data_IF_201379539770
#
_entry.id   IF_201379539770
#
_cell.length_a   1.000
_cell.length_b   1.000
_cell.length_c   1.000
_cell.angle_alpha   90.00
_cell.angle_beta   90.00
_cell.angle_gamma   90.00
#
_symmetry.space_group_name_H-M   'P 1'
#
loop_
_entity.id
_entity.type
_entity.pdbx_description
1 polymer ?
#
# COMPACT_ATOMS: atom_id res chain seq x y z
N UNK A 1 11.81 14.64 17.86
CA UNK A 1 12.56 14.55 16.28
C UNK A 1 12.02 14.87 15.17
N UNK A 2 13.07 15.46 14.27
CA UNK A 2 12.98 16.08 13.10
C UNK A 2 12.04 14.95 12.29
N UNK A 3 11.04 15.69 11.31
CA UNK A 3 10.32 14.93 10.20
C UNK A 3 11.50 14.64 9.03
N UNK A 4 11.58 13.70 8.90
CA UNK A 4 12.74 12.68 7.73
C UNK A 4 12.18 12.81 6.54
N UNK A 5 11.28 12.46 6.09
CA UNK A 5 10.66 12.11 4.93
C UNK A 5 9.25 12.34 4.92
N UNK A 6 9.06 14.08 4.40
CA UNK A 6 8.00 14.70 4.10
C UNK A 6 8.53 16.21 3.50
N UNK A 7 7.44 15.99 2.08
CA UNK A 7 7.54 17.17 1.08
C UNK A 7 7.61 17.95 1.62
N UNK A 8 8.03 19.67 1.20
CA UNK A 8 7.92 20.92 1.08
C UNK A 8 6.28 21.34 1.31
N UNK A 9 5.70 22.01 2.38
CA UNK A 9 4.34 22.28 1.98
C UNK A 9 3.72 22.60 0.51
N UNK A 10 4.73 23.58 -0.30
CA UNK A 10 3.96 23.37 -1.23
C UNK A 10 3.27 22.90 -2.17
N UNK A 11 3.70 21.41 -2.06
CA UNK A 11 3.71 20.03 -2.62
C UNK A 11 1.95 19.46 -2.48
N UNK A 12 1.67 19.74 -1.10
CA UNK A 12 0.61 19.57 -0.84
C UNK A 12 -0.68 20.46 -1.43
N UNK A 13 -0.30 21.65 -1.94
CA UNK A 13 -1.38 22.86 -2.63
C UNK A 13 -1.37 22.29 -3.94
N UNK A 14 -0.36 21.46 -4.57
CA UNK A 14 0.10 21.14 -6.02
C UNK A 14 -1.00 19.69 -5.97
N UNK A 15 -0.57 19.06 -5.11
CA UNK A 15 -1.51 17.62 -4.76
C UNK A 15 -3.27 17.53 -4.74
N UNK A 16 -3.36 19.06 -4.17
CA UNK A 16 -4.91 19.58 -4.23
C UNK A 16 -5.24 19.49 -5.65
N UNK A 17 -4.89 20.48 -6.27
CA UNK A 17 -4.72 20.81 -7.50
C UNK A 17 -4.73 20.17 -8.75
N UNK A 18 -3.70 18.43 -8.44
CA UNK A 18 -3.57 16.90 -9.09
C UNK A 18 -5.21 16.49 -8.82
N UNK A 19 -5.31 16.23 -7.94
CA UNK A 19 -6.09 15.02 -6.88
C UNK A 19 -7.68 15.21 -7.75
N UNK A 20 -8.32 16.65 -7.85
CA UNK A 20 -9.47 17.15 -7.73
C UNK A 20 -9.69 16.87 -9.39
N UNK A 21 -9.18 17.45 -10.50
CA UNK A 21 -9.23 17.16 -11.75
C UNK A 21 -9.14 15.67 -11.54
N UNK A 22 -7.83 15.02 -11.61
CA UNK A 22 -8.03 13.49 -11.88
C UNK A 22 -8.90 12.98 -11.18
N UNK A 23 -9.73 13.21 -9.92
CA UNK A 23 -11.19 12.40 -9.55
C UNK A 23 -12.10 12.81 -10.47
N UNK A 24 -12.54 14.28 -11.01
CA UNK A 24 -12.78 14.46 -11.74
C UNK A 24 -12.96 13.90 -13.36
N UNK A 25 -11.68 13.59 -13.67
CA UNK A 25 -11.77 12.93 -15.11
C UNK A 25 -11.87 10.96 -15.09
N UNK A 26 -11.43 10.80 -13.63
CA UNK A 26 -11.88 9.43 -13.15
C UNK A 26 -13.31 9.27 -13.52
N UNK A 27 -14.19 9.96 -12.64
CA UNK A 27 -15.81 10.01 -12.35
C UNK A 27 -15.95 10.55 -14.14
N UNK A 28 -15.98 11.26 -15.26
CA UNK A 28 -16.32 11.17 -15.96
C UNK A 28 -15.96 10.14 -17.17
N UNK A 29 -14.45 9.25 -16.96
CA UNK A 29 -14.17 8.40 -17.48
C UNK A 29 -15.22 7.03 -17.46
N UNK A 30 -15.39 6.52 -16.04
CA UNK A 30 -15.93 5.41 -15.79
C UNK A 30 -17.16 5.36 -15.84
N UNK A 31 -18.13 6.46 -15.33
CA UNK A 31 -19.43 6.62 -14.92
C UNK A 31 -20.12 7.47 -16.64
N UNK A 32 -19.16 8.23 -17.77
CA UNK A 32 -19.85 9.04 -18.73
C UNK A 32 -19.30 8.46 -20.13
N UNK A 33 -18.35 7.54 -19.83
CA UNK A 33 -17.67 6.74 -20.83
C UNK A 33 -16.55 7.96 -21.46
N UNK A 34 -16.37 9.10 -21.22
CA UNK A 34 -15.40 9.81 -21.51
C UNK A 34 -13.99 9.89 -21.91
N UNK A 35 -13.49 9.85 -23.24
CA UNK A 35 -12.12 9.82 -23.53
C UNK A 35 -11.50 10.65 -24.04
N UNK A 36 -10.46 11.74 -23.40
CA UNK A 36 -9.69 12.48 -24.17
C UNK A 36 -9.77 12.40 -25.53
N UNK A 37 -10.52 12.99 -26.82
CA UNK A 37 -10.12 12.86 -27.71
C UNK A 37 -8.56 13.07 -28.68
N UNK A 38 -8.21 11.95 -29.37
CA UNK A 38 -7.06 11.86 -29.41
C UNK A 38 -5.63 12.26 -28.91
N UNK A 39 -5.95 11.45 -27.47
CA UNK A 39 -5.32 11.11 -26.13
C UNK A 39 -4.82 9.64 -26.07
N UNK A 40 -4.26 9.09 -27.34
CA UNK A 40 -4.54 7.75 -27.89
C UNK A 40 -3.71 7.41 -29.08
N UNK A 41 -2.81 6.55 -28.59
CA UNK A 41 -2.01 5.82 -29.91
C UNK A 41 -1.89 4.44 -30.27
N UNK A 42 -1.85 4.15 -31.39
CA UNK A 42 -1.39 2.88 -32.10
C UNK A 42 -0.31 2.09 -31.26
N UNK A 43 -0.67 0.95 -30.61
CA UNK A 43 0.07 0.21 -29.34
C UNK A 43 0.61 -1.07 -30.18
N UNK A 44 -0.15 -1.24 -31.59
CA UNK A 44 -0.17 -2.83 -31.51
C UNK A 44 -0.66 -2.94 -33.08
N UNK A 45 -0.11 -3.63 -33.76
CA UNK A 45 -0.55 -3.67 -35.63
C UNK A 45 -1.40 -4.21 -35.39
N UNK A 46 -2.34 -5.29 -35.00
CA UNK A 46 -3.36 -6.30 -34.89
C UNK A 46 -4.01 -6.18 -33.58
N UNK A 47 -5.38 -6.30 -33.71
CA UNK A 47 -6.28 -6.84 -32.48
C UNK A 47 -6.17 -8.18 -31.78
N UNK A 48 -5.85 -8.31 -30.68
CA UNK A 48 -5.28 -9.30 -29.52
C UNK A 48 -7.23 -9.70 -28.76
N UNK A 49 -7.41 -10.68 -28.33
CA UNK A 49 -8.55 -10.77 -27.80
C UNK A 49 -7.97 -10.01 -26.64
N UNK A 50 -8.99 -9.05 -26.03
CA UNK A 50 -8.99 -8.05 -25.26
C UNK A 50 -7.88 -6.55 -24.96
N UNK A 51 -7.07 -6.97 -26.24
CA UNK A 51 -6.13 -5.90 -26.81
C UNK A 51 -6.29 -5.06 -27.77
N UNK A 52 -7.22 -3.74 -28.06
CA UNK A 52 -7.36 -2.88 -29.13
C UNK A 52 -6.27 -2.28 -29.99
N UNK A 53 -5.94 -2.27 -30.80
CA UNK A 53 -5.25 -1.44 -31.48
C UNK A 53 -4.21 -0.82 -31.06
N UNK A 54 -5.52 0.38 -31.13
CA UNK A 54 -5.96 1.97 -30.54
C UNK A 54 -6.33 1.43 -29.26
N UNK A 55 -5.07 2.14 -27.87
CA UNK A 55 -5.07 2.62 -26.31
C UNK A 55 -5.54 4.24 -26.60
N UNK A 56 -6.32 4.58 -25.74
CA UNK A 56 -6.91 5.71 -25.21
C UNK A 56 -6.08 5.86 -23.78
N UNK A 57 -5.34 6.50 -22.94
CA UNK A 57 -4.68 7.11 -21.48
C UNK A 57 -5.04 7.85 -20.91
N UNK A 58 -6.74 7.84 -21.31
CA UNK A 58 -7.53 8.28 -20.49
C UNK A 58 -7.57 8.19 -19.18
N UNK A 59 -7.75 6.94 -18.53
CA UNK A 59 -7.99 6.10 -17.25
C UNK A 59 -6.28 6.62 -16.27
N UNK A 60 -5.41 6.23 -17.36
CA UNK A 60 -3.70 6.34 -16.85
C UNK A 60 -3.30 7.73 -16.64
N UNK A 61 -4.14 8.63 -16.96
CA UNK A 61 -3.87 10.21 -16.85
C UNK A 61 -4.54 10.34 -15.49
N UNK A 62 -6.03 9.59 -15.44
CA UNK A 62 -6.72 9.93 -13.88
C UNK A 62 -5.96 9.42 -12.80
N UNK A 63 -5.50 8.25 -13.26
CA UNK A 63 -5.32 7.07 -12.03
C UNK A 63 -3.82 8.22 -11.83
N UNK A 64 -2.85 8.62 -12.44
CA UNK A 64 -1.37 9.46 -12.34
C UNK A 64 -1.86 10.72 -11.79
N UNK A 65 -2.74 11.20 -12.11
CA UNK A 65 -3.30 12.55 -11.01
C UNK A 65 -3.86 12.12 -9.91
N UNK A 66 -4.10 11.56 -9.89
CA UNK A 66 -5.12 10.78 -8.45
C UNK A 66 -4.24 10.60 -7.59
N UNK A 67 -2.96 9.48 -7.79
CA UNK A 67 -2.18 8.74 -7.14
C UNK A 67 -1.12 9.80 -6.69
N UNK A 68 -0.52 10.39 -7.43
CA UNK A 68 0.63 11.32 -7.55
C UNK A 68 0.19 12.83 -6.69
N UNK A 69 -1.32 13.08 -7.08
CA UNK A 69 -2.31 13.88 -6.14
C UNK A 69 -1.64 13.93 -4.75
N UNK A 70 -2.82 12.22 -4.47
CA UNK A 70 -2.70 12.19 -3.03
C UNK A 70 -1.62 11.44 -2.30
N UNK A 71 -0.37 11.21 -3.21
CA UNK A 71 1.27 11.08 -2.32
C UNK A 71 1.75 12.28 -2.13
N UNK A 72 1.21 13.52 -2.89
CA UNK A 72 1.69 14.72 -2.18
C UNK A 72 1.02 15.12 -1.20
N UNK A 73 -0.17 15.03 -0.94
CA UNK A 73 -1.35 15.73 -0.03
C UNK A 73 -0.93 14.63 1.18
N UNK A 74 -0.51 13.59 1.28
CA UNK A 74 -0.57 12.80 2.57
C UNK A 74 0.99 13.19 3.05
N UNK A 75 1.79 13.46 2.57
CA UNK A 75 3.09 14.01 2.35
C UNK A 75 3.89 15.18 2.84
N UNK A 76 3.00 15.94 2.49
CA UNK A 76 3.40 17.28 2.11
C UNK A 76 3.34 17.92 4.31
N UNK A 77 4.61 18.96 4.33
CA UNK A 77 4.83 19.69 5.40
C UNK A 77 3.67 20.69 5.41
N UNK A 78 3.04 20.21 6.80
CA UNK A 78 2.45 22.04 7.36
C UNK A 78 2.93 23.21 7.15
N UNK A 79 2.58 24.10 7.57
CA UNK A 79 2.97 25.33 7.33
C UNK A 79 3.66 25.56 8.38
N UNK A 80 3.22 25.00 9.86
CA UNK A 80 4.46 24.82 10.89
C UNK A 80 3.80 22.78 11.60
N UNK A 81 5.17 22.91 10.83
CA UNK A 81 5.23 21.31 11.27
C UNK A 81 6.14 20.65 12.78
N UNK A 82 5.44 20.25 13.54
CA UNK A 82 5.94 19.93 14.83
C UNK A 82 6.20 18.78 15.40
N UNK A 83 6.83 18.26 15.68
CA UNK A 83 7.03 16.83 16.43
C UNK A 83 6.15 15.97 16.66
N UNK A 84 4.92 16.41 16.88
CA UNK A 84 3.50 16.10 17.18
C UNK A 84 2.97 15.60 16.09
N UNK A 85 2.54 16.56 14.84
CA UNK A 85 2.39 16.62 13.66
C UNK A 85 2.72 15.78 12.84
N UNK A 86 4.15 15.14 13.08
CA UNK A 86 5.06 14.33 12.56
C UNK A 86 4.79 12.78 13.10
N UNK A 87 4.46 12.65 14.57
CA UNK A 87 3.79 11.50 14.71
C UNK A 87 2.80 11.24 14.88
N UNK A 88 2.05 11.64 14.92
CA UNK A 88 0.15 11.95 14.45
C UNK A 88 0.47 11.36 12.99
N UNK A 89 1.03 11.65 11.59
CA UNK A 89 1.11 10.98 10.17
C UNK A 89 1.44 10.01 10.69
N UNK A 90 2.85 9.33 10.92
CA UNK A 90 2.86 8.14 10.95
C UNK A 90 2.17 7.20 11.91
N UNK A 91 1.29 7.30 12.66
CA UNK A 91 -0.16 6.85 13.52
C UNK A 91 -0.96 6.64 12.79
N UNK A 92 -1.36 7.90 11.80
CA UNK A 92 -2.62 7.68 11.29
C UNK A 92 -2.29 6.66 9.56
N UNK A 93 -0.72 6.71 9.54
CA UNK A 93 -0.33 5.87 8.40
C UNK A 93 -0.61 4.60 8.45
N UNK A 94 -0.09 4.05 10.07
CA UNK A 94 -0.32 2.60 10.54
C UNK A 94 -1.89 2.26 10.80
N UNK A 95 -2.23 2.99 11.16
CA UNK A 95 -3.72 2.64 10.96
C UNK A 95 -4.49 3.16 9.73
N UNK A 96 -4.06 3.42 8.84
CA UNK A 96 -5.05 3.78 7.67
C UNK A 96 -4.34 2.47 6.78
N UNK A 97 -3.36 2.08 6.78
CA UNK A 97 -3.34 0.56 6.34
C UNK A 97 -3.52 -0.46 6.50
N UNK A 98 -3.76 -0.66 7.85
CA UNK A 98 -4.33 -1.80 9.14
C UNK A 98 -5.87 -1.86 8.52
N UNK A 99 -6.28 -1.01 8.66
CA UNK A 99 -7.90 -0.35 8.17
C UNK A 99 -8.11 -0.65 6.55
N UNK A 100 -7.13 -0.26 5.95
CA UNK A 100 -7.23 -0.34 4.17
C UNK A 100 -7.54 -2.04 4.36
N UNK A 101 -6.26 -3.05 4.35
CA UNK A 101 -6.14 -3.88 4.36
C UNK A 101 -7.12 -4.84 4.79
N UNK A 102 -7.77 -4.87 6.45
CA UNK A 102 -8.45 -5.69 6.76
C UNK A 102 -10.05 -5.39 5.93
N UNK A 103 -10.24 -4.23 5.57
CA UNK A 103 -12.04 -3.68 4.44
C UNK A 103 -11.27 -4.51 2.95
N UNK A 104 -10.22 -4.65 2.63
CA UNK A 104 -9.80 -4.98 1.40
C UNK A 104 -9.92 -7.14 1.99
N UNK A 105 -9.91 -7.58 2.79
CA UNK A 105 -9.70 -8.67 3.17
C UNK A 105 -11.24 -8.97 2.76
N UNK A 106 -12.19 -8.44 3.93
CA UNK A 106 -13.30 -8.83 4.09
C UNK A 106 -14.02 -8.55 2.80
N UNK A 107 -13.54 -7.62 1.88
CA UNK A 107 -14.48 -7.36 0.53
C UNK A 107 -13.80 -8.51 -0.08
N UNK A 108 -12.69 -9.34 -0.39
CA UNK A 108 -12.55 -10.84 -1.09
C UNK A 108 -13.21 -11.68 -0.50
N UNK A 109 -13.29 -11.73 0.89
CA UNK A 109 -14.16 -13.36 1.58
C UNK A 109 -15.37 -12.72 1.28
N UNK A 110 -16.44 -11.48 1.11
CA UNK A 110 -17.41 -11.42 0.67
C UNK A 110 -17.59 -11.89 -0.71
N UNK A 111 -16.86 -11.13 -1.43
CA UNK A 111 -16.73 -11.66 -3.06
C UNK A 111 -16.83 -13.03 -3.34
N UNK A 112 -16.32 -13.98 -2.13
CA UNK A 112 -16.38 -15.31 -2.36
C UNK A 112 -17.82 -15.92 -2.26
N UNK A 113 -18.57 -15.33 -1.42
CA UNK A 113 -19.77 -16.31 -0.83
C UNK A 113 -20.81 -15.53 -1.81
N UNK A 114 -20.93 -14.18 -1.85
CA UNK A 114 -22.11 -13.62 -2.59
C UNK A 114 -21.95 -13.03 -3.63
N UNK A 115 -20.70 -13.80 -4.45
CA UNK A 115 -20.12 -13.42 -5.80
C UNK A 115 -20.14 -11.66 -5.75
N UNK A 116 -19.56 -11.38 -7.00
CA UNK A 116 -18.51 -9.78 -7.61
C UNK A 116 -19.72 -9.16 -7.66
N UNK A 117 -20.36 -7.78 -6.55
CA UNK A 117 -21.52 -7.06 -6.68
C UNK A 117 -20.96 -6.32 -8.40
N UNK A 118 -22.05 -5.69 -9.01
CA UNK A 118 -21.65 -4.96 -10.31
C UNK A 118 -21.40 -4.23 -10.04
N UNK A 119 -20.46 -3.36 -10.67
CA UNK A 119 -19.74 -1.97 -10.38
C UNK A 119 -18.62 -2.33 -9.48
N UNK A 120 -18.32 -2.57 -8.25
CA UNK A 120 -17.36 -2.97 -7.14
C UNK A 120 -16.43 -3.75 -8.37
N UNK A 121 -16.74 -4.86 -8.36
CA UNK A 121 -16.05 -5.78 -8.97
C UNK A 121 -15.18 -5.57 -10.05
N UNK A 122 -16.11 -4.62 -10.93
CA UNK A 122 -15.50 -4.12 -12.36
C UNK A 122 -14.79 -3.62 -12.65
N UNK A 123 -14.64 -2.20 -11.07
CA UNK A 123 -13.53 -1.13 -10.67
C UNK A 123 -12.71 -1.52 -9.19
N UNK A 124 -12.76 -2.79 -9.04
CA UNK A 124 -12.25 -3.22 -8.17
C UNK A 124 -10.61 -2.47 -7.84
N UNK A 125 -10.09 -3.16 -8.75
CA UNK A 125 -8.30 -2.70 -9.19
C UNK A 125 -8.19 -1.41 -8.85
N UNK A 126 -8.98 -0.53 -9.32
CA UNK A 126 -8.62 1.02 -9.60
C UNK A 126 -9.20 1.51 -8.66
N UNK A 127 -10.33 1.26 -7.73
CA UNK A 127 -10.60 1.87 -6.13
C UNK A 127 -9.25 1.57 -5.23
N UNK A 128 -8.75 0.12 -5.26
CA UNK A 128 -7.68 -0.15 -4.65
C UNK A 128 -6.66 0.45 -4.50
N UNK A 129 -6.36 0.57 -5.49
CA UNK A 129 -4.70 2.04 -5.80
C UNK A 129 -4.78 3.26 -4.96
N UNK A 130 -6.37 3.88 -4.60
CA UNK A 130 -6.20 5.11 -3.99
C UNK A 130 -6.49 5.25 -2.82
N UNK A 131 -7.11 4.35 -2.11
CA UNK A 131 -8.08 3.68 -0.63
C UNK A 131 -7.33 4.16 0.22
N UNK A 132 -5.74 3.43 0.28
CA UNK A 132 -5.38 3.40 1.49
C UNK A 132 -4.45 4.92 2.00
N UNK A 133 -4.29 5.82 0.62
CA UNK A 133 -4.23 7.26 0.94
C UNK A 133 -5.30 7.83 1.29
N UNK A 134 -6.63 7.33 0.87
CA UNK A 134 -7.48 8.36 1.34
C UNK A 134 -7.78 7.97 2.91
N UNK A 135 -7.80 6.70 3.31
CA UNK A 135 -8.15 6.21 4.25
C UNK A 135 -7.03 6.98 5.26
N UNK A 136 -5.59 7.25 5.24
CA UNK A 136 -4.60 7.42 6.14
C UNK A 136 -5.26 9.35 6.02
N UNK A 137 -5.28 9.89 4.57
CA UNK A 137 -5.08 10.77 4.72
C UNK A 137 -6.64 11.82 5.43
N UNK A 138 -7.87 10.89 5.45
CA UNK A 138 -9.04 11.05 6.13
C UNK A 138 -8.64 11.40 7.66
N UNK A 139 -7.95 10.06 8.31
CA UNK A 139 -7.42 9.85 9.63
C UNK A 139 -6.52 10.99 10.56
N UNK A 140 -5.66 11.00 9.33
CA UNK A 140 -4.21 12.10 9.59
C UNK A 140 -5.08 13.31 10.43
N UNK A 141 -6.48 14.26 8.89
CA UNK A 141 -7.15 15.10 8.97
C UNK A 141 -7.89 15.27 10.12
N UNK A 142 -8.64 14.22 10.45
CA UNK A 142 -9.90 13.81 11.48
C UNK A 142 -8.72 14.23 12.47
N UNK A 143 -7.65 13.47 12.98
CA UNK A 143 -7.10 13.76 14.35
C UNK A 143 -6.67 14.95 14.73
N UNK A 144 -5.80 15.35 13.31
CA UNK A 144 -5.22 17.02 13.63
C UNK A 144 -6.24 18.10 14.22
N UNK A 145 -7.66 17.91 13.51
CA UNK A 145 -8.18 19.25 13.67
C UNK A 145 -9.30 19.03 14.69
N UNK A 146 -9.89 17.42 14.79
CA UNK A 146 -11.17 17.29 15.46
C UNK A 146 -10.79 16.65 16.98
N UNK A 147 -9.92 16.04 16.93
CA UNK A 147 -9.18 15.31 18.12
C UNK A 147 -8.94 16.09 19.15
N UNK A 148 -9.44 17.04 20.84
CA UNK A 148 -9.25 17.49 21.53
C UNK A 148 -7.61 17.14 22.09
N UNK A 149 -8.06 15.56 22.24
CA UNK A 149 -6.81 15.08 23.07
C UNK A 149 -5.78 14.54 21.86
N UNK A 150 -5.18 15.31 21.12
CA UNK A 150 -4.37 14.58 19.79
C UNK A 150 -2.86 14.69 20.45
N UNK A 151 -2.71 15.23 21.91
CA UNK A 151 -1.22 15.24 22.41
C UNK A 151 -1.36 14.13 23.53
N UNK A 152 -2.31 13.49 23.83
CA UNK A 152 -2.44 11.50 24.31
C UNK A 152 -2.22 10.89 23.08
N UNK A 153 -1.31 10.41 22.77
CA UNK A 153 -1.20 9.55 21.81
C UNK A 153 -1.13 7.76 22.29
N UNK A 154 -2.24 7.47 22.06
CA UNK A 154 -1.97 5.97 22.18
C UNK A 154 -1.14 5.21 21.47
N UNK A 155 -0.50 4.24 21.85
CA UNK A 155 0.73 3.48 21.47
C UNK A 155 0.17 2.92 19.97
N UNK A 156 0.76 2.63 19.28
CA UNK A 156 0.32 1.32 18.01
C UNK A 156 0.39 0.06 18.88
N UNK A 157 -1.33 -0.34 18.72
CA UNK A 157 -1.25 -1.66 19.25
C UNK A 157 -1.12 -3.13 18.22
N UNK A 158 0.08 -3.75 18.45
CA UNK A 158 0.47 -4.86 17.98
C UNK A 158 0.35 -5.95 18.26
N UNK A 159 0.17 -7.33 18.08
CA UNK A 159 -0.21 -8.26 17.96
C UNK A 159 1.31 -9.17 19.00
N UNK A 160 1.07 -10.09 19.69
CA UNK A 160 2.35 -10.49 20.48
C UNK A 160 3.17 -11.48 19.67
N UNK A 161 4.11 -11.79 19.89
CA UNK A 161 5.40 -12.18 19.45
C UNK A 161 5.32 -13.75 19.15
N UNK A 162 4.67 -13.99 20.29
CA UNK A 162 4.24 -16.04 20.08
C UNK A 162 3.11 -15.97 20.47
N UNK A 163 1.97 -16.51 19.49
CA UNK A 163 2.51 -17.74 18.41
C UNK A 163 2.67 -16.95 17.31
N UNK A 164 1.67 -15.96 17.11
CA UNK A 164 1.55 -15.17 15.94
C UNK A 164 2.39 -14.91 14.93
N UNK A 165 3.80 -15.25 15.35
CA UNK A 165 4.54 -14.21 14.28
C UNK A 165 4.94 -15.76 13.30
N UNK A 166 5.12 -17.08 14.07
CA UNK A 166 5.95 -18.41 13.16
C UNK A 166 4.75 -18.52 12.04
N UNK A 167 3.28 -18.48 13.01
CA UNK A 167 2.28 -18.51 11.77
C UNK A 167 2.05 -17.80 10.90
N UNK A 168 2.42 -16.31 11.05
CA UNK A 168 2.23 -15.44 10.16
C UNK A 168 3.42 -15.76 9.03
N UNK A 169 4.68 -15.85 9.02
CA UNK A 169 5.83 -16.65 8.31
C UNK A 169 5.40 -17.79 7.71
N UNK A 170 5.22 -18.76 8.28
CA UNK A 170 4.84 -20.19 7.69
C UNK A 170 3.31 -19.86 6.69
N UNK A 171 2.34 -19.09 7.14
CA UNK A 171 1.15 -19.13 6.45
C UNK A 171 1.67 -18.09 5.30
N UNK A 172 2.36 -17.10 5.08
CA UNK A 172 2.50 -16.26 3.85
C UNK A 172 3.26 -16.76 2.99
N UNK A 173 4.25 -17.84 3.50
CA UNK A 173 5.20 -18.34 2.69
C UNK A 173 4.63 -19.31 1.70
N UNK A 174 4.12 -20.49 2.66
CA UNK A 174 3.02 -21.44 1.94
C UNK A 174 2.03 -20.94 0.67
N UNK A 175 1.36 -20.08 1.29
CA UNK A 175 -0.16 -19.28 0.05
C UNK A 175 1.13 -18.71 -0.76
N UNK A 176 1.73 -17.95 -0.39
CA UNK A 176 2.90 -17.62 -1.59
C UNK A 176 3.13 -18.43 -2.62
N UNK A 177 4.17 -19.50 -1.98
CA UNK A 177 4.34 -20.54 -2.86
C UNK A 177 3.02 -21.36 -3.57
N UNK A 178 2.11 -21.50 -2.90
CA UNK A 178 0.59 -22.28 -3.43
C UNK A 178 0.42 -20.96 -4.61
N UNK A 179 0.32 -19.65 -4.73
CA UNK A 179 -0.48 -19.03 -5.29
C UNK A 179 0.65 -18.93 -6.88
N UNK A 180 2.18 -19.03 -6.77
CA UNK A 180 2.86 -18.79 -7.99
C UNK A 180 2.61 -20.31 -8.64
N UNK A 181 2.83 -21.25 -7.47
CA UNK A 181 2.50 -22.84 -8.10
C UNK A 181 1.23 -22.78 -9.31
N UNK A 182 -0.27 -22.06 -8.50
CA UNK A 182 -1.26 -21.80 -9.02
C UNK A 182 -1.23 -21.31 -10.92
N UNK A 183 -0.41 -19.93 -10.81
CA UNK A 183 0.04 -19.07 -11.95
C UNK A 183 0.99 -20.18 -12.68
N UNK A 184 1.81 -21.04 -12.88
CA UNK A 184 2.64 -21.87 -13.42
C UNK A 184 1.91 -22.56 -14.03
N UNK A 185 1.38 -23.71 -12.94
CA UNK A 185 1.06 -25.19 -13.02
C UNK A 185 -0.32 -25.75 -13.69
N UNK A 186 -1.60 -24.37 -13.32
CA UNK A 186 -2.83 -24.31 -13.77
C UNK A 186 -2.68 -23.56 -14.99
N UNK A 187 -2.71 -24.19 -16.38
CA UNK A 187 -3.72 -23.55 -17.44
C UNK A 187 -5.04 -23.96 -17.76
N UNK A 188 -5.62 -24.53 -16.47
CA UNK A 188 -6.84 -25.16 -16.69
C UNK A 188 -7.89 -24.92 -15.29
N UNK A 189 -9.15 -24.33 -15.93
CA UNK A 189 -10.25 -24.72 -15.09
C UNK A 189 -10.64 -24.74 -13.88
N UNK A 190 -9.60 -24.28 -13.13
CA UNK A 190 -10.03 -24.29 -11.49
C UNK A 190 -10.86 -23.60 -11.02
N UNK A 191 -11.45 -23.32 -10.14
CA UNK A 191 -12.82 -22.80 -9.74
C UNK A 191 -11.61 -20.91 -9.34
N UNK A 192 -11.88 -19.93 -9.93
CA UNK A 192 -11.80 -18.48 -9.44
C UNK A 192 -11.82 -18.06 -7.88
N UNK A 193 -12.72 -18.83 -7.21
CA UNK A 193 -12.48 -19.04 -5.80
C UNK A 193 -11.64 -19.53 -4.77
N UNK A 194 -11.00 -20.51 -5.79
CA UNK A 194 -10.07 -21.26 -5.02
C UNK A 194 -8.29 -19.78 -5.00
N UNK A 195 -8.69 -19.75 -5.86
CA UNK A 195 -7.32 -18.77 -6.26
C UNK A 195 -7.55 -17.32 -5.20
N UNK A 196 -8.98 -16.68 -5.37
CA UNK A 196 -8.92 -15.80 -4.49
C UNK A 196 -9.22 -16.21 -2.98
N UNK A 197 -9.44 -17.54 -2.77
CA UNK A 197 -8.93 -17.85 -1.51
C UNK A 197 -7.51 -17.71 -1.09
N UNK A 198 -7.03 -18.21 -2.01
CA UNK A 198 -5.31 -18.17 -1.37
C UNK A 198 -4.77 -17.08 -1.62
N UNK A 199 -5.25 -16.27 -2.47
CA UNK A 199 -4.92 -14.77 -2.58
C UNK A 199 -5.04 -13.95 -1.16
N UNK A 200 -6.23 -14.16 -0.04
CA UNK A 200 -6.81 -13.77 0.62
C UNK A 200 -5.86 -14.00 1.73
N UNK A 201 -5.50 -14.94 2.00
CA UNK A 201 -4.72 -15.38 3.05
C UNK A 201 -3.60 -15.32 2.90
N UNK A 202 -2.85 -15.08 1.55
CA UNK A 202 -1.51 -14.72 1.15
C UNK A 202 -1.45 -13.29 2.08
N UNK A 203 -2.91 -12.18 1.70
CA UNK A 203 -2.94 -11.06 2.25
C UNK A 203 -2.88 -10.91 4.19
N UNK A 204 -3.66 -11.79 4.59
CA UNK A 204 -4.04 -12.13 5.78
C UNK A 204 -2.82 -12.17 6.52
N UNK A 205 -2.03 -13.41 6.29
CA UNK A 205 -0.66 -13.52 6.94
C UNK A 205 0.02 -13.08 6.86
N UNK A 206 0.67 -12.17 5.32
CA UNK A 206 1.52 -10.70 5.53
C UNK A 206 1.40 -9.81 6.34
N UNK A 207 -0.36 -9.33 6.83
CA UNK A 207 -1.07 -8.47 7.16
C UNK A 207 -0.63 -8.74 8.60
N UNK A 208 -0.93 -10.00 8.98
CA UNK A 208 -0.13 -10.08 10.10
C UNK A 208 0.96 -10.38 11.00
N UNK A 209 2.28 -10.76 10.03
CA UNK A 209 3.34 -10.70 10.00
C UNK A 209 3.65 -9.13 9.94
N UNK A 210 3.79 -7.90 9.32
CA UNK A 210 3.44 -6.77 9.43
C UNK A 210 3.39 -5.87 11.00
N UNK A 211 1.95 -6.23 11.61
CA UNK A 211 2.12 -5.89 12.89
C UNK A 211 2.01 -7.15 13.89
N UNK A 212 2.80 -7.86 13.78
CA UNK A 212 3.44 -8.42 15.29
C UNK A 212 4.86 -8.05 15.91
N UNK A 213 4.68 -8.29 17.01
CA UNK A 213 5.58 -7.32 18.02
C UNK A 213 6.71 -8.29 17.37
N UNK A 214 8.05 -7.33 17.50
CA UNK A 214 9.68 -8.21 18.13
C UNK A 214 9.43 -8.84 19.84
N UNK A 215 10.35 -9.99 19.49
CA UNK A 215 10.84 -10.34 21.02
C UNK A 215 11.09 -9.09 22.20
N UNK A 216 11.57 -7.92 21.92
CA UNK A 216 12.16 -7.15 22.32
C UNK A 216 11.65 -5.85 21.69
N UNK A 217 10.88 -5.11 21.96
CA UNK A 217 10.40 -3.87 21.39
C UNK A 217 10.50 -2.51 22.55
N UNK A 218 11.17 -1.59 22.07
CA UNK A 218 11.66 0.02 22.73
C UNK A 218 10.96 0.54 21.80
N UNK A 219 10.70 1.74 22.20
CA UNK A 219 9.88 3.03 21.67
C UNK A 219 11.17 3.53 20.36
N UNK A 220 12.27 3.15 20.00
CA UNK A 220 13.07 3.34 18.98
C UNK A 220 12.55 2.34 17.70
N UNK A 221 12.38 0.93 18.27
CA UNK A 221 11.88 -0.01 17.37
C UNK A 221 10.63 0.11 16.63
N UNK A 222 9.89 0.65 17.41
CA UNK A 222 8.49 1.11 17.37
C UNK A 222 8.77 1.99 16.13
N UNK A 223 9.34 3.22 16.24
CA UNK A 223 9.62 3.93 15.24
C UNK A 223 10.14 3.77 14.04
N UNK A 224 11.44 3.07 13.94
CA UNK A 224 11.64 2.26 13.09
C UNK A 224 10.60 1.65 11.88
N UNK A 225 10.32 1.18 12.70
CA UNK A 225 8.44 0.56 12.13
C UNK A 225 7.73 1.59 11.28
N UNK A 226 7.52 2.45 12.32
CA UNK A 226 6.59 3.53 11.57
C UNK A 226 7.59 4.09 10.13
N UNK A 227 8.56 4.26 10.19
CA UNK A 227 9.33 4.65 9.28
C UNK A 227 9.45 4.19 8.02
N UNK A 228 9.58 2.49 8.53
CA UNK A 228 9.64 1.25 7.72
C UNK A 228 8.28 1.63 6.90
N UNK A 229 7.40 1.73 7.09
CA UNK A 229 5.84 1.49 6.49
C UNK A 229 5.86 2.58 5.94
N UNK A 230 6.32 4.21 6.24
CA UNK A 230 6.21 5.42 5.57
C UNK A 230 7.44 4.78 4.37
N UNK A 231 8.25 4.29 4.40
CA UNK A 231 9.14 3.99 3.33
C UNK A 231 8.44 3.37 2.03
N UNK A 232 7.63 2.18 2.99
CA UNK A 232 7.36 0.95 1.92
C UNK A 232 5.98 1.73 0.95
N UNK A 233 4.78 2.75 1.75
CA UNK A 233 4.22 3.37 0.84
C UNK A 233 5.06 4.18 0.17
N UNK A 234 6.20 4.93 0.00
CA UNK A 234 7.06 5.40 -0.87
C UNK A 234 7.36 4.75 -2.09
N UNK A 235 7.96 3.39 -2.13
CA UNK A 235 8.56 2.72 -2.83
C UNK A 235 7.46 1.78 -3.62
N UNK A 236 6.36 1.19 -2.87
CA UNK A 236 5.21 0.78 -3.91
C UNK A 236 4.10 2.07 -4.55
N UNK A 237 3.78 3.10 -4.04
CA UNK A 237 3.31 4.17 -5.00
C UNK A 237 4.49 4.77 -6.24
N UNK A 238 5.83 4.88 -5.98
CA UNK A 238 6.73 4.95 -6.72
C UNK A 238 6.89 3.83 -7.74
N UNK A 239 6.59 2.55 -7.72
CA UNK A 239 6.44 1.75 -8.56
C UNK A 239 5.51 1.80 -9.17
N UNK A 240 4.18 1.80 -8.59
CA UNK A 240 2.90 2.29 -8.78
C UNK A 240 3.22 3.58 -10.15
N UNK A 241 3.08 4.47 -10.09
CA UNK A 241 3.34 5.21 -10.67
C UNK A 241 4.32 5.16 -12.12
N UNK A 242 5.38 4.47 -11.87
CA UNK A 242 6.44 4.31 -13.06
C UNK A 242 5.32 3.18 -13.73
N UNK A 243 4.83 2.45 -13.16
CA UNK A 243 3.95 1.10 -13.99
C UNK A 243 2.98 1.89 -14.89
N UNK A 244 2.33 3.12 -14.35
CA UNK A 244 1.16 3.89 -14.83
C UNK A 244 1.42 4.34 -15.99
N UNK A 245 2.71 4.59 -16.12
CA UNK A 245 3.85 5.19 -17.27
C UNK A 245 4.08 4.27 -18.80
N UNK A 246 4.45 3.15 -17.72
CA UNK A 246 5.74 2.01 -18.71
C UNK A 246 4.31 0.99 -19.23
N UNK A 247 3.14 0.41 -18.74
CA UNK A 247 2.44 -0.70 -18.94
C UNK A 247 1.22 -0.42 -18.72
N UNK A 248 0.49 -1.35 -19.20
CA UNK A 248 -1.09 -1.05 -20.27
C UNK A 248 -1.55 -2.64 -20.50
N UNK A 249 -3.14 -2.11 -20.31
CA UNK A 249 -4.23 -3.37 -20.82
C UNK A 249 -3.86 -4.60 -19.77
N UNK A 250 -3.62 -5.35 -20.15
CA UNK A 250 -3.69 -7.01 -19.22
C UNK A 250 -2.24 -6.27 -18.30
N UNK A 251 -1.48 -5.81 -18.89
CA UNK A 251 0.00 -6.46 -18.31
C UNK A 251 -0.09 -5.41 -17.43
N UNK A 252 -1.12 -4.31 -17.39
CA UNK A 252 -0.96 -3.43 -16.03
C UNK A 252 -2.15 -3.67 -15.16
N UNK A 253 -2.85 -4.79 -15.61
CA UNK A 253 -3.61 -5.34 -14.20
C UNK A 253 -3.00 -6.31 -13.79
N UNK A 254 -2.02 -7.02 -14.00
CA UNK A 254 -0.91 -8.30 -13.27
C UNK A 254 -0.50 -7.46 -12.75
N UNK A 255 -0.22 -5.70 -12.77
CA UNK A 255 0.74 -4.96 -11.64
C UNK A 255 0.27 -4.84 -10.82
N UNK A 256 -0.88 -4.25 -10.96
CA UNK A 256 -2.19 -3.79 -9.83
C UNK A 256 -2.42 -5.30 -8.82
N UNK A 257 -2.76 -6.10 -9.50
CA UNK A 257 -2.30 -7.55 -8.82
C UNK A 257 -1.31 -7.70 -7.20
N UNK A 258 -0.57 -7.04 -7.97
CA UNK A 258 0.93 -7.35 -7.39
C UNK A 258 1.09 -5.86 -5.91
N UNK A 259 1.08 -5.06 -7.09
CA UNK A 259 0.92 -3.59 -6.28
C UNK A 259 0.47 -3.82 -4.82
N UNK A 260 -0.91 -4.66 -4.33
CA UNK A 260 -1.73 -5.12 -3.23
C UNK A 260 -0.70 -5.63 -2.26
N UNK A 261 0.15 -6.45 -2.86
CA UNK A 261 0.95 -7.34 -1.61
C UNK A 261 2.28 -6.76 -1.75
N UNK A 262 2.94 -6.39 -2.59
CA UNK A 262 3.98 -5.61 -2.63
C UNK A 262 4.63 -4.78 -1.18
N UNK A 263 3.33 -3.85 -0.82
CA UNK A 263 3.46 -3.00 0.07
C UNK A 263 3.75 -3.92 1.17
N UNK A 264 2.78 -4.47 1.58
CA UNK A 264 3.22 -5.38 2.37
C UNK A 264 4.71 -5.95 2.63
N UNK A 265 4.94 -7.00 1.74
CA UNK A 265 6.42 -7.77 1.58
C UNK A 265 7.70 -6.27 1.51
N UNK A 266 7.24 -5.52 0.85
CA UNK A 266 8.34 -4.63 1.06
C UNK A 266 9.21 -4.04 2.59
N UNK A 267 7.91 -3.66 3.43
CA UNK A 267 8.06 -3.44 4.96
C UNK A 267 8.27 -4.77 5.21
N UNK A 268 8.32 -5.84 5.35
CA UNK A 268 8.54 -7.12 5.72
C UNK A 268 10.24 -6.77 5.68
N UNK A 269 10.62 -6.71 4.12
CA UNK A 269 11.84 -6.94 3.90
C UNK A 269 12.73 -6.18 4.73
N UNK A 270 12.40 -4.59 4.46
CA UNK A 270 12.73 -3.43 5.25
C UNK A 270 12.73 -3.54 6.69
N UNK A 271 12.12 -3.95 7.32
CA UNK A 271 11.85 -4.49 8.89
C UNK A 271 13.12 -5.32 8.93
N UNK A 272 13.12 -6.64 8.92
CA UNK A 272 13.97 -7.67 9.11
C UNK A 272 15.41 -7.13 8.82
N UNK A 273 15.95 -6.14 7.54
CA UNK A 273 17.09 -5.76 7.31
C UNK A 273 17.44 -5.01 8.38
N UNK A 274 16.80 -4.02 9.11
CA UNK A 274 16.63 -3.12 9.60
C UNK A 274 17.17 -3.51 11.31
N UNK A 275 16.55 -4.96 11.51
CA UNK A 275 16.47 -5.71 13.07
C UNK A 275 18.23 -6.47 12.68
N UNK A 276 18.37 -7.27 11.72
CA UNK A 276 19.54 -7.76 11.34
C UNK A 276 20.31 -6.43 11.80
N UNK A 277 20.50 -5.63 10.93
CA UNK A 277 21.32 -4.50 10.89
C UNK A 277 21.69 -4.06 12.63
N UNK A 278 20.94 -3.90 13.23
CA UNK A 278 21.08 -3.16 14.45
C UNK A 278 21.14 -4.29 15.71
N UNK A 279 20.71 -5.50 15.33
CA UNK A 279 22.01 -6.82 16.08
C UNK A 279 22.89 -7.30 16.17
N UNK A 280 23.54 -6.73 14.61
CA UNK A 280 24.87 -7.04 14.36
C UNK A 280 25.61 -5.82 15.05
N UNK A 281 25.14 -4.42 15.20
CA UNK A 281 25.80 -3.64 15.71
C UNK A 281 25.77 -3.69 17.21
N UNK A 282 25.16 -4.53 17.98
CA UNK A 282 24.60 -4.27 19.47
C UNK A 282 25.36 -5.71 19.81
N UNK A 283 25.82 -6.68 19.03
CA UNK A 283 26.98 -7.67 19.38
C UNK A 283 28.22 -7.50 19.31
N UNK A 284 28.45 -6.12 18.19
CA UNK A 284 29.69 -5.70 18.01
C UNK A 284 30.19 -4.81 18.96
N UNK A 285 29.48 -4.26 19.80
CA UNK A 285 29.46 -2.89 20.50
C UNK A 285 30.06 -3.97 21.87
N UNK A 286 28.72 -5.26 22.09
CA UNK A 286 29.22 -5.80 23.03
C UNK A 286 30.75 -6.87 23.62
N UNK A 287 31.23 -7.01 22.42
CA UNK A 287 32.17 -7.89 21.82
C UNK A 287 33.26 -6.62 22.67
N UNK A 288 32.98 -5.36 21.88
CA UNK A 288 33.85 -4.12 22.32
C UNK A 288 34.06 -4.14 23.74
N UNK A 289 33.24 -4.12 24.29
CA UNK A 289 33.31 -3.76 25.90
C UNK A 289 33.67 -4.88 27.01
N UNK A 290 33.89 -6.33 26.48
CA UNK A 290 34.20 -6.98 26.73
C UNK A 290 35.88 -7.53 26.63
N UNK A 291 36.83 -6.41 25.83
CA UNK A 291 37.85 -6.59 25.73
C UNK A 291 38.60 -5.27 26.83
N UNK A 292 38.02 -4.47 27.50
CA UNK A 292 37.83 -2.86 28.24
C UNK A 292 37.56 -3.44 29.88
N UNK A 293 37.69 -5.18 30.06
CA UNK A 293 36.78 -5.73 31.68
C UNK A 293 38.23 -6.50 31.66
#
# INVERSE_FOLDING_TARGET
MKSKFLFPAWCGIVGYLMTIPGFILGYCYTFKNYKIPGFGFQMREQNRLFEPVFENFTNELAIFLVVIGLVLIAFSKSKREDELSAKLRLNALYWGIMVYYVCYILVLLLSITVGEIPFIGDHASEINIFTPLLIFIFRYYYLKYFNKESYLMSEPKFLPNRPFKRIAVFGALSSALIFTVFLFLVKSELSDTLIKGVYSLMILCSLVWVYVKNRVEDEMTMQLRLESLQLAVYFNYGVLLLATIFFYSFSYLVVLLFAQFSLLLFFIIRMEYVNYKNNKQLNALEEGMGYEK
#
